data_IF_468992966300
#
_entry.id   IF_468992966300
#
_cell.length_a   1.000
_cell.length_b   1.000
_cell.length_c   1.000
_cell.angle_alpha   90.00
_cell.angle_beta   90.00
_cell.angle_gamma   90.00
#
_symmetry.space_group_name_H-M   'P 1'
#
loop_
_entity.id
_entity.type
_entity.pdbx_description
1 polymer ?
#
# COMPACT_ATOMS: atom_id res chain seq x y z
N UNK A 1 30.04 -9.33 -27.97
CA UNK A 1 30.03 -8.80 -26.40
C UNK A 1 29.04 -8.11 -25.78
N UNK A 2 29.37 -6.68 -26.70
CA UNK A 2 28.37 -5.83 -25.92
C UNK A 2 26.87 -5.88 -26.08
N UNK A 3 26.34 -6.37 -27.14
CA UNK A 3 25.03 -7.16 -27.18
C UNK A 3 24.03 -8.00 -25.75
N UNK A 4 25.22 -8.71 -25.21
CA UNK A 4 24.72 -9.65 -24.19
C UNK A 4 24.32 -8.96 -23.09
N UNK A 5 25.33 -7.83 -22.54
CA UNK A 5 25.41 -7.19 -21.40
C UNK A 5 24.12 -6.00 -21.61
N UNK A 6 24.29 -5.55 -22.97
CA UNK A 6 22.42 -4.35 -22.67
C UNK A 6 21.14 -5.17 -22.72
N UNK A 7 21.44 -6.92 -23.42
CA UNK A 7 20.00 -7.84 -22.88
C UNK A 7 20.13 -7.92 -21.40
N UNK A 8 21.55 -7.89 -20.95
CA UNK A 8 21.19 -8.79 -19.38
C UNK A 8 20.47 -7.10 -18.31
N UNK A 9 21.11 -5.87 -19.29
CA UNK A 9 20.68 -4.57 -18.04
C UNK A 9 18.99 -5.22 -18.34
N UNK A 10 18.51 -4.75 -19.60
CA UNK A 10 17.33 -4.97 -19.87
C UNK A 10 16.41 -5.75 -19.31
N UNK A 11 16.84 -7.03 -19.45
CA UNK A 11 16.29 -8.06 -18.57
C UNK A 11 16.35 -7.92 -17.04
N UNK A 12 16.85 -7.27 -16.14
CA UNK A 12 16.91 -6.84 -14.98
C UNK A 12 16.40 -5.68 -14.73
N UNK A 13 16.11 -4.82 -15.64
CA UNK A 13 15.60 -3.62 -15.05
C UNK A 13 13.81 -4.26 -15.65
N UNK A 14 13.72 -4.68 -16.32
CA UNK A 14 12.46 -5.53 -16.65
C UNK A 14 12.16 -6.21 -16.07
N UNK A 15 12.71 -7.22 -15.68
CA UNK A 15 12.51 -8.27 -14.55
C UNK A 15 11.95 -7.15 -13.22
N UNK A 16 12.84 -6.76 -12.73
CA UNK A 16 12.24 -5.89 -11.56
C UNK A 16 10.82 -4.64 -11.90
N UNK A 17 10.83 -4.53 -12.88
CA UNK A 17 9.73 -3.62 -12.84
C UNK A 17 8.88 -4.30 -13.26
N UNK A 18 9.00 -5.54 -13.59
CA UNK A 18 7.16 -6.15 -13.67
C UNK A 18 7.57 -7.28 -12.15
N UNK A 19 8.29 -7.86 -11.51
CA UNK A 19 7.87 -8.49 -10.67
C UNK A 19 7.59 -7.52 -9.66
N UNK A 20 7.65 -5.96 -9.74
CA UNK A 20 7.12 -5.00 -8.53
C UNK A 20 5.34 -4.81 -9.08
N UNK A 21 5.16 -5.15 -10.55
CA UNK A 21 3.69 -4.59 -10.61
C UNK A 21 3.14 -6.45 -10.50
N UNK A 22 3.68 -7.05 -10.93
CA UNK A 22 2.96 -8.39 -10.76
C UNK A 22 2.80 -9.03 -9.67
N UNK A 23 3.32 -8.69 -8.43
CA UNK A 23 3.63 -9.26 -6.72
C UNK A 23 2.15 -8.33 -6.20
N UNK A 24 1.54 -7.46 -6.82
CA UNK A 24 0.80 -6.40 -6.41
C UNK A 24 -0.51 -6.30 -6.95
N UNK A 25 -1.97 -6.38 -6.16
CA UNK A 25 -2.80 -5.92 -6.66
C UNK A 25 -3.23 -4.47 -6.81
N UNK A 26 -2.89 -3.33 -7.18
CA UNK A 26 -3.33 -2.25 -7.58
C UNK A 26 -4.66 -1.76 -8.44
N UNK A 27 -5.75 -2.78 -7.81
CA UNK A 27 -6.95 -2.36 -8.67
C UNK A 27 -7.02 -0.51 -8.50
N UNK A 28 -6.59 -0.37 -7.33
CA UNK A 28 -7.03 1.31 -7.85
C UNK A 28 -6.21 2.27 -9.04
N UNK A 29 -5.01 1.57 -9.28
CA UNK A 29 -4.54 1.80 -10.66
C UNK A 29 -2.87 2.57 -10.16
N UNK A 30 -2.02 2.18 -11.01
CA UNK A 30 -0.61 2.79 -10.71
C UNK A 30 -0.59 4.21 -10.64
N UNK A 31 -0.97 4.67 -11.68
CA UNK A 31 -1.34 6.33 -11.99
C UNK A 31 -2.25 7.16 -10.97
N UNK A 32 -2.89 6.25 -10.09
CA UNK A 32 -3.18 7.01 -9.08
C UNK A 32 -2.27 7.23 -7.64
N UNK A 33 -1.36 6.15 -7.76
CA UNK A 33 -0.10 6.15 -6.74
C UNK A 33 0.83 6.96 -6.90
N UNK A 34 1.04 7.20 -8.57
CA UNK A 34 2.07 7.84 -8.54
C UNK A 34 2.03 9.83 -8.92
N UNK A 35 0.63 10.44 -8.95
CA UNK A 35 -0.33 11.60 -8.46
C UNK A 35 -0.21 11.87 -6.97
N UNK A 36 -0.07 10.73 -6.14
CA UNK A 36 -0.19 10.66 -4.51
C UNK A 36 0.88 10.74 -4.05
N UNK A 37 1.92 10.35 -4.64
CA UNK A 37 3.24 10.11 -4.00
C UNK A 37 3.67 9.38 -3.16
N UNK A 38 2.99 8.31 -3.69
CA UNK A 38 2.83 6.76 -3.16
C UNK A 38 4.49 5.91 -2.98
N UNK A 39 5.07 6.28 -1.26
CA UNK A 39 6.23 5.36 -1.17
C UNK A 39 6.15 3.81 -1.24
N UNK A 40 6.71 2.91 -1.56
CA UNK A 40 6.08 1.43 -1.63
C UNK A 40 7.78 0.91 -1.98
N UNK A 41 8.44 0.51 -0.19
CA UNK A 41 9.54 0.61 0.17
C UNK A 41 10.09 -0.94 -0.39
N UNK A 42 9.20 -1.72 0.15
CA UNK A 42 9.10 -3.19 -0.42
C UNK A 42 7.81 -3.83 -0.96
N UNK A 43 7.81 -3.00 -2.32
CA UNK A 43 6.71 -3.65 -3.37
C UNK A 43 6.11 -5.31 -3.16
N UNK A 44 5.94 -5.90 -2.17
CA UNK A 44 5.83 -7.21 -2.64
C UNK A 44 4.41 -7.51 -1.76
N UNK A 45 3.37 -8.10 -2.75
CA UNK A 45 2.18 -8.75 -1.36
C UNK A 45 0.68 -7.72 -1.10
N UNK A 46 1.47 -6.17 -2.13
CA UNK A 46 0.52 -4.91 -1.15
C UNK A 46 -0.72 -5.37 -2.35
N UNK A 47 -1.82 -5.17 -1.08
CA UNK A 47 -3.43 -5.02 -2.11
C UNK A 47 -4.07 -3.83 -1.51
N UNK A 48 -4.16 -2.96 -3.07
CA UNK A 48 -5.18 -1.62 -2.74
C UNK A 48 -6.43 -1.83 -3.67
N UNK A 49 -7.33 -1.85 -2.88
CA UNK A 49 -8.68 -1.76 -3.34
C UNK A 49 -9.47 -0.74 -4.27
N UNK A 50 -10.12 -1.14 -5.81
CA UNK A 50 -10.46 -0.04 -6.39
C UNK A 50 -11.03 1.25 -5.86
N UNK A 51 -11.78 1.00 -4.73
CA UNK A 51 -12.79 2.40 -4.48
C UNK A 51 -11.78 2.91 -3.03
N UNK A 52 -10.23 2.40 -2.71
CA UNK A 52 -9.60 3.15 -1.78
C UNK A 52 -9.30 4.76 -1.77
N UNK A 53 -9.28 5.58 -1.03
CA UNK A 53 -8.76 7.06 -1.44
C UNK A 53 -7.43 6.97 -0.49
N UNK A 54 -6.55 7.44 -1.36
CA UNK A 54 -5.04 7.74 -0.59
C UNK A 54 -5.13 9.21 -0.63
N UNK A 55 -4.13 9.66 0.30
CA UNK A 55 -3.77 11.01 0.70
C UNK A 55 -2.42 10.76 -0.16
N UNK A 56 -1.72 12.19 0.06
CA UNK A 56 -0.17 12.10 -0.62
C UNK A 56 0.97 11.97 0.62
N UNK A 57 1.97 11.06 -0.32
CA UNK A 57 3.03 10.68 0.29
C UNK A 57 2.82 9.88 1.71
N UNK A 58 2.26 8.88 1.40
CA UNK A 58 1.73 7.76 2.35
C UNK A 58 2.66 6.39 2.09
N UNK A 59 3.30 6.25 3.11
CA UNK A 59 4.35 4.87 2.95
C UNK A 59 3.91 3.77 3.32
N UNK A 60 3.65 2.86 2.48
CA UNK A 60 3.16 1.64 2.43
C UNK A 60 4.23 0.37 2.00
N UNK A 61 4.35 -0.73 3.12
CA UNK A 61 5.12 -1.71 3.06
C UNK A 61 4.49 -2.53 2.58
N UNK A 62 5.31 -4.15 2.79
CA UNK A 62 5.01 -5.08 2.10
C UNK A 62 4.12 -5.84 2.22
N UNK A 63 2.90 -6.89 2.14
CA UNK A 63 1.95 -7.66 2.51
C UNK A 63 1.11 -6.82 3.14
N UNK A 64 0.82 -5.40 2.92
CA UNK A 64 -0.48 -4.57 3.26
C UNK A 64 -1.52 -4.44 2.15
N UNK A 65 -2.80 -4.89 3.26
CA UNK A 65 -4.36 -4.98 2.28
C UNK A 65 -4.60 -3.73 2.61
N UNK A 66 -5.31 -3.07 2.08
CA UNK A 66 -6.43 -2.22 2.39
C UNK A 66 -7.44 -2.16 1.25
N UNK A 67 -8.46 -2.51 1.75
CA UNK A 67 -9.94 -3.01 1.58
C UNK A 67 -11.17 -2.67 1.90
N UNK A 68 -12.03 -3.79 1.53
CA UNK A 68 -13.84 -3.94 2.40
C UNK A 68 -13.61 -4.72 2.90
N UNK A 69 -14.50 -4.72 3.85
CA UNK A 69 -14.61 -6.14 4.93
C UNK A 69 -15.70 -7.08 4.69
N UNK A 70 -15.84 -6.61 3.43
CA UNK A 70 -17.19 -7.79 3.14
C UNK A 70 -17.30 -7.40 1.16
N UNK A 71 -17.33 -9.20 0.97
CA UNK A 71 -17.54 -8.79 -0.47
C UNK A 71 -18.60 -8.32 -1.28
N UNK A 72 -19.48 -7.57 -0.41
CA UNK A 72 -20.89 -6.82 -1.10
C UNK A 72 -20.86 -5.70 -0.81
N UNK A 73 -19.76 -5.17 0.20
CA UNK A 73 -19.96 -3.63 0.32
C UNK A 73 -19.04 -2.86 -0.15
N UNK A 74 -19.66 -1.65 -1.01
CA UNK A 74 -19.53 -0.66 -1.73
C UNK A 74 -18.27 0.18 -1.08
N UNK A 75 -18.38 0.29 0.41
CA UNK A 75 -17.48 1.24 0.82
C UNK A 75 -15.60 0.93 1.28
N UNK A 76 -15.09 1.34 0.95
CA UNK A 76 -13.52 1.32 0.87
C UNK A 76 -13.32 2.08 2.02
N UNK A 77 -11.75 2.19 2.56
CA UNK A 77 -11.31 2.84 3.84
C UNK A 77 -10.49 4.14 2.98
N UNK A 78 -11.12 5.03 3.39
CA UNK A 78 -9.79 6.22 3.15
C UNK A 78 -8.78 6.87 4.41
N UNK A 79 -7.55 6.99 3.28
CA UNK A 79 -6.36 7.55 4.27
C UNK A 79 -6.07 8.55 3.83
N UNK A 80 -5.94 9.37 4.81
CA UNK A 80 -4.88 10.80 4.58
C UNK A 80 -4.15 10.87 4.42
N UNK A 81 -3.01 12.18 4.69
CA UNK A 81 -2.08 11.81 4.05
C UNK A 81 -0.78 11.77 5.01
N UNK A 82 0.08 11.50 4.52
CA UNK A 82 1.56 11.07 5.17
C UNK A 82 1.43 10.01 6.80
N UNK A 83 0.57 8.86 5.78
CA UNK A 83 0.15 8.04 6.84
C UNK A 83 1.42 6.88 6.62
N UNK A 84 1.59 6.41 7.37
CA UNK A 84 2.94 4.74 7.56
C UNK A 84 2.22 4.13 7.77
N UNK A 85 1.92 3.13 6.69
CA UNK A 85 1.60 1.64 7.57
C UNK A 85 2.36 0.50 6.99
N UNK A 86 3.15 -0.18 8.19
CA UNK A 86 4.18 -1.13 8.49
C UNK A 86 3.97 -2.36 7.74
N UNK A 87 4.31 -3.20 7.40
CA UNK A 87 4.44 -4.74 6.89
C UNK A 87 3.57 -5.51 7.25
N UNK A 88 2.58 -6.50 6.67
CA UNK A 88 1.37 -7.29 6.88
C UNK A 88 0.42 -6.40 7.46
N UNK A 89 -0.16 -5.25 7.59
CA UNK A 89 -1.16 -4.07 8.20
C UNK A 89 -2.21 -4.85 6.95
N UNK A 90 -3.23 -4.92 7.55
CA UNK A 90 -4.65 -4.99 7.09
C UNK A 90 -5.82 -3.52 7.45
N UNK A 91 -6.15 -3.15 6.62
CA UNK A 91 -7.27 -1.67 6.94
C UNK A 91 -8.32 -2.40 6.06
N UNK A 92 -9.27 -2.48 6.89
CA UNK A 92 -10.40 -2.94 6.31
C UNK A 92 -12.01 -2.46 6.74
N UNK A 93 -12.32 -2.13 5.79
CA UNK A 93 -14.27 -1.69 5.97
C UNK A 93 -14.25 -0.12 5.72
N UNK A 94 -15.74 0.37 5.83
CA UNK A 94 -16.18 1.82 5.78
C UNK A 94 -15.49 2.77 6.96
N UNK A 95 -13.87 3.11 6.62
CA UNK A 95 -13.25 3.62 8.11
C UNK A 95 -12.22 5.05 7.54
N UNK A 96 -12.25 5.30 8.12
CA UNK A 96 -11.32 7.14 7.96
C UNK A 96 -9.73 7.34 8.55
N UNK A 97 -8.68 6.56 7.92
CA UNK A 97 -7.39 7.18 8.35
C UNK A 97 -7.30 8.62 9.06
N UNK A 98 -6.69 9.13 9.74
CA UNK A 98 -6.35 10.76 9.88
C UNK A 98 -5.22 10.98 9.58
N UNK A 99 -4.46 11.94 8.70
CA UNK A 99 -2.97 12.73 8.72
C UNK A 99 -2.84 12.10 9.73
N UNK A 100 -1.23 11.84 9.34
CA UNK A 100 0.22 11.30 9.71
C UNK A 100 0.05 10.49 11.08
N UNK A 101 -1.00 9.31 10.84
CA UNK A 101 -1.29 8.24 10.87
C UNK A 101 0.13 6.85 11.17
N UNK A 102 0.13 6.13 12.41
CA UNK A 102 1.30 5.52 11.92
C UNK A 102 0.63 3.66 12.33
N UNK A 103 0.38 3.16 11.30
CA UNK A 103 -0.26 1.28 11.51
C UNK A 103 0.93 0.73 11.56
N UNK A 104 1.26 0.36 13.10
CA UNK A 104 2.08 -0.51 13.12
C UNK A 104 1.99 -2.23 12.30
N UNK A 105 3.08 -2.80 12.00
CA UNK A 105 3.05 -4.45 11.33
C UNK A 105 2.12 -5.06 12.03
N UNK A 106 1.31 -5.83 10.61
CA UNK A 106 0.48 -6.55 11.18
C UNK A 106 -0.60 -6.13 12.28
N UNK A 107 -1.10 -5.36 12.09
CA UNK A 107 -2.19 -4.52 12.62
C UNK A 107 -3.38 -5.02 11.98
N UNK A 108 -4.82 -5.64 12.14
CA UNK A 108 -6.10 -5.12 11.89
C UNK A 108 -6.43 -3.76 12.55
N UNK A 109 -6.92 -2.92 11.40
CA UNK A 109 -7.64 -1.95 11.56
C UNK A 109 -8.58 -1.76 11.02
N UNK A 110 -9.95 -1.90 11.36
CA UNK A 110 -11.84 -1.60 11.51
C UNK A 110 -12.38 -0.65 12.07
N UNK A 111 -11.82 0.21 12.15
CA UNK A 111 -11.98 1.43 12.94
C UNK A 111 -11.16 2.55 12.44
N UNK A 112 -12.16 4.15 12.82
CA UNK A 112 -11.22 5.15 12.23
C UNK A 112 -10.15 5.55 13.21
N UNK A 113 -9.32 6.55 12.63
CA UNK A 113 -8.36 6.87 13.52
C UNK A 113 -8.21 8.40 13.10
N UNK A 114 -8.16 9.33 15.10
CA UNK A 114 -7.64 10.44 14.36
C UNK A 114 -6.40 10.67 14.08
N UNK A 115 -6.21 12.09 13.51
CA UNK A 115 -4.78 12.37 12.66
C UNK A 115 -4.19 12.15 13.80
N UNK A 116 -2.27 11.66 13.44
CA UNK A 116 -1.70 11.35 14.27
C UNK A 116 -1.47 10.39 15.13
N UNK A 117 -2.34 9.29 15.04
CA UNK A 117 -2.84 7.86 16.20
C UNK A 117 -1.73 7.65 15.31
N UNK A 118 -1.06 6.68 16.64
CA UNK A 118 -0.07 5.74 16.47
C UNK A 118 -0.43 4.45 16.97
N UNK A 119 -0.57 3.19 16.27
CA UNK A 119 -0.99 2.14 16.73
C UNK A 119 0.25 1.50 16.50
N UNK A 120 1.26 1.15 17.67
CA UNK A 120 2.56 0.50 17.80
C UNK A 120 2.08 -1.03 17.41
N UNK A 121 3.48 -1.76 16.82
CA UNK A 121 3.47 -3.16 17.08
C UNK A 121 3.30 -4.11 17.90
N UNK A 122 2.09 -5.34 17.92
CA UNK A 122 2.05 -5.83 18.73
C UNK A 122 3.23 -6.42 19.62
N UNK A 123 3.97 -5.65 20.23
CA UNK A 123 4.73 -6.54 21.34
C UNK A 123 3.94 -6.35 23.14
N UNK A 124 4.04 -7.76 23.26
CA UNK A 124 3.00 -8.02 24.31
C UNK A 124 4.11 -7.48 25.97
#
# INVERSE_FOLDING_TARGET
MTSNIINYLLFVIFYRSFTRYASNDFSIGVKQLCIQQIHLPHPIGIVIGKGVLLGKNCVIYQGVTIGKSNAHSDFYPVIGSNVTIYTGAVIIGNINIGDNCVIGAGRVVSRSLEAGTILKCLSD
#
